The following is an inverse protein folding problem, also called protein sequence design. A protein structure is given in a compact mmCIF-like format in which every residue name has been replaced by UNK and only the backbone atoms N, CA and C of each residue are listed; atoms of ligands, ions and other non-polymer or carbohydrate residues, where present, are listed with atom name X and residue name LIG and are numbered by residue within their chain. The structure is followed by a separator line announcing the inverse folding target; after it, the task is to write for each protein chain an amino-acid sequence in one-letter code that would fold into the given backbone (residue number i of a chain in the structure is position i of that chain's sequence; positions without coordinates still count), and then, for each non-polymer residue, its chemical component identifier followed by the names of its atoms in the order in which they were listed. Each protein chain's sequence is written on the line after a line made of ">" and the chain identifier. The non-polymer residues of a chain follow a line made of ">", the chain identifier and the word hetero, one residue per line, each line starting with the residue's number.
data_IF_896411667649
#
_entry.id   IF_896411667649
#
_cell.length_a   1.000
_cell.length_b   1.000
_cell.length_c   1.000
_cell.angle_alpha   90.00
_cell.angle_beta   90.00
_cell.angle_gamma   90.00
#
_symmetry.space_group_name_H-M   'P 1'
#
loop_
_entity.id
_entity.type
_entity.pdbx_description
1 polymer ?
#
# COMPACT_ATOMS: atom_id res chain seq x y z
N UNK A 1 18.93 51.38 19.59
CA UNK A 1 19.39 50.16 20.64
C UNK A 1 18.87 49.08 19.99
N UNK A 2 19.16 48.18 19.14
CA UNK A 2 18.64 46.82 18.28
C UNK A 2 19.39 45.97 19.27
N UNK A 3 18.56 45.57 20.47
CA UNK A 3 19.31 44.96 21.74
C UNK A 3 19.72 42.93 21.04
N UNK A 4 20.69 43.33 21.22
CA UNK A 4 21.27 41.87 20.72
C UNK A 4 20.43 40.13 21.07
N UNK A 5 19.69 40.44 22.12
CA UNK A 5 18.62 40.11 22.41
C UNK A 5 17.42 39.43 21.58
N UNK A 6 16.91 40.10 20.57
CA UNK A 6 15.90 39.97 19.64
C UNK A 6 16.75 39.32 18.33
N UNK A 7 17.82 39.58 17.77
CA UNK A 7 18.70 38.88 17.34
C UNK A 7 19.01 37.87 17.45
N UNK A 8 19.03 36.95 18.13
CA UNK A 8 19.56 35.55 18.96
C UNK A 8 17.72 34.91 19.07
N UNK A 9 16.90 35.84 19.52
CA UNK A 9 15.35 35.22 19.79
C UNK A 9 14.88 34.94 18.31
N UNK A 10 15.02 35.55 16.86
CA UNK A 10 14.77 35.86 15.49
C UNK A 10 16.03 34.36 14.92
N UNK A 11 16.71 34.67 15.29
CA UNK A 11 17.41 33.05 14.78
C UNK A 11 17.11 31.98 15.47
N UNK A 12 17.00 31.28 16.80
CA UNK A 12 16.60 30.30 17.22
C UNK A 12 15.09 30.25 16.98
N UNK A 13 14.50 30.92 16.57
CA UNK A 13 13.01 30.68 16.01
C UNK A 13 12.54 30.07 14.48
N UNK A 14 13.89 30.98 14.15
CA UNK A 14 13.86 30.58 12.59
C UNK A 14 14.40 28.87 12.06
N UNK A 15 15.62 28.95 13.17
CA UNK A 15 16.33 27.37 12.91
C UNK A 15 15.17 26.19 13.69
N UNK A 16 13.87 26.51 14.35
CA UNK A 16 13.04 25.78 15.00
C UNK A 16 12.27 25.38 13.98
N UNK A 17 11.23 25.94 13.52
CA UNK A 17 10.76 26.15 12.00
C UNK A 17 11.36 25.72 11.10
N UNK A 18 12.60 25.39 10.79
CA UNK A 18 13.28 24.92 9.72
C UNK A 18 13.47 23.26 10.22
N UNK A 19 13.59 23.18 11.26
CA UNK A 19 13.30 21.76 11.81
C UNK A 19 12.11 20.82 12.29
N UNK A 20 11.37 21.71 12.23
CA UNK A 20 9.67 21.68 12.25
C UNK A 20 9.35 20.97 10.65
N UNK A 21 9.91 20.96 9.73
CA UNK A 21 9.43 19.91 8.88
C UNK A 21 9.62 18.50 8.86
N UNK A 22 10.50 17.53 10.04
CA UNK A 22 10.38 16.49 10.25
C UNK A 22 9.01 15.43 10.55
N UNK A 23 8.23 15.29 9.40
CA UNK A 23 7.90 14.09 9.94
C UNK A 23 6.01 14.24 10.00
N UNK A 24 5.46 15.11 9.04
CA UNK A 24 4.18 15.04 8.77
C UNK A 24 3.80 13.81 8.06
N UNK A 25 2.83 13.15 8.46
CA UNK A 25 2.35 12.04 7.75
C UNK A 25 1.28 12.69 6.67
N UNK A 26 1.10 12.47 5.54
CA UNK A 26 0.34 12.51 4.49
C UNK A 26 -1.02 11.65 4.53
N UNK A 27 -2.21 11.84 4.26
CA UNK A 27 -3.61 10.70 3.84
C UNK A 27 -4.13 11.25 2.99
N UNK A 28 -4.50 10.24 2.14
CA UNK A 28 -5.64 10.02 1.25
C UNK A 28 -6.73 9.03 0.76
N UNK A 29 -7.64 9.55 0.31
CA UNK A 29 -9.17 8.58 0.35
C UNK A 29 -8.68 7.84 -1.24
N UNK A 30 -9.22 6.93 -1.60
CA UNK A 30 -9.67 6.83 -2.85
C UNK A 30 -10.83 6.24 -2.74
N UNK A 31 -11.99 6.29 -3.85
CA UNK A 31 -12.77 5.92 -3.67
C UNK A 31 -13.37 5.04 -4.99
N UNK A 32 -13.52 3.65 -4.99
CA UNK A 32 -13.77 2.57 -5.64
C UNK A 32 -15.15 2.76 -6.98
N UNK A 33 -15.00 3.64 -8.07
CA UNK A 33 -15.66 3.89 -9.19
C UNK A 33 -15.91 3.29 -10.19
N UNK A 34 -15.34 1.56 -10.38
CA UNK A 34 -15.17 0.93 -11.49
C UNK A 34 -16.45 0.41 -11.73
N UNK A 35 -17.48 0.69 -11.16
CA UNK A 35 -18.99 -0.35 -11.32
C UNK A 35 -18.95 -1.51 -10.64
N UNK A 36 -17.29 -2.21 -10.20
CA UNK A 36 -17.41 -3.65 -9.81
C UNK A 36 -16.58 -3.68 -8.24
N UNK A 37 -16.82 -5.23 -7.95
CA UNK A 37 -16.09 -5.48 -6.45
C UNK A 37 -14.69 -5.48 -7.37
N UNK A 38 -13.65 -4.78 -5.98
CA UNK A 38 -12.36 -5.24 -6.17
C UNK A 38 -11.70 -5.63 -5.02
N UNK A 39 -10.52 -6.36 -5.30
CA UNK A 39 -9.87 -6.93 -4.35
C UNK A 39 -8.24 -6.43 -3.97
N UNK A 40 -7.93 -5.37 -4.69
CA UNK A 40 -6.79 -4.47 -4.00
C UNK A 40 -6.78 -3.29 -5.07
N UNK A 41 -5.89 -2.48 -4.55
CA UNK A 41 -5.42 -1.69 -5.22
C UNK A 41 -3.70 -1.29 -5.26
N UNK A 42 -3.33 -0.59 -6.44
CA UNK A 42 -1.87 -0.37 -6.48
C UNK A 42 -2.13 1.20 -6.60
N UNK A 43 -0.79 1.90 -5.93
CA UNK A 43 -0.86 3.32 -5.23
C UNK A 43 0.48 3.10 -5.57
N UNK A 44 1.24 4.70 -6.40
CA UNK A 44 2.51 4.66 -6.85
C UNK A 44 2.87 6.10 -6.37
N UNK A 45 3.74 6.46 -5.99
CA UNK A 45 3.77 7.75 -5.54
C UNK A 45 5.39 8.38 -6.38
N UNK A 46 5.85 9.43 -6.02
CA UNK A 46 6.33 10.06 -6.96
C UNK A 46 7.82 10.49 -6.15
N UNK A 47 7.92 9.74 -4.83
CA UNK A 47 9.06 9.32 -3.93
C UNK A 47 8.76 8.35 -2.83
N UNK A 48 9.71 7.64 -2.86
CA UNK A 48 9.75 6.48 -1.77
C UNK A 48 8.91 6.67 -0.46
N UNK A 49 8.32 6.29 0.26
CA UNK A 49 7.73 6.64 1.14
C UNK A 49 7.24 5.32 2.02
N UNK A 50 6.68 5.10 3.77
CA UNK A 50 6.52 4.34 4.07
C UNK A 50 5.12 4.47 4.61
N UNK A 51 4.19 3.53 3.89
CA UNK A 51 2.73 3.46 4.91
C UNK A 51 2.84 3.63 6.46
N UNK A 52 2.36 4.39 6.71
CA UNK A 52 1.90 4.48 8.18
C UNK A 52 0.61 4.03 8.44
N UNK A 53 -0.56 4.03 8.03
CA UNK A 53 -1.30 2.77 8.43
C UNK A 53 -2.78 3.13 6.98
N UNK A 54 -3.68 2.36 7.07
CA UNK A 54 -4.10 1.84 5.99
C UNK A 54 -5.54 1.22 5.88
N UNK A 55 -6.52 1.65 5.70
CA UNK A 55 -8.13 1.19 6.15
C UNK A 55 -7.79 -0.67 6.23
N UNK A 56 -8.43 -1.76 7.38
CA UNK A 56 -8.38 -2.51 7.01
C UNK A 56 -9.36 -3.45 6.11
N UNK A 57 -9.91 -3.32 5.33
CA UNK A 57 -10.23 -3.76 3.81
C UNK A 57 -9.68 -4.36 3.21
N UNK A 58 -8.37 -4.11 3.45
CA UNK A 58 -7.22 -4.69 2.40
C UNK A 58 -6.26 -4.65 3.13
N UNK A 59 -6.33 -6.31 3.84
CA UNK A 59 -5.43 -6.52 5.61
C UNK A 59 -4.04 -6.20 4.51
N UNK A 60 -3.88 -6.95 3.38
CA UNK A 60 -2.27 -7.02 3.03
C UNK A 60 -1.71 -5.97 2.29
N UNK A 61 -0.48 -5.56 2.64
CA UNK A 61 0.08 -4.62 1.74
C UNK A 61 1.50 -5.16 1.83
N UNK A 62 2.28 -4.85 0.38
CA UNK A 62 3.16 -5.24 -0.36
C UNK A 62 3.91 -4.66 -1.28
N UNK A 63 5.19 -4.41 -1.18
CA UNK A 63 5.96 -4.41 0.02
C UNK A 63 5.86 -3.74 1.18
N UNK A 64 6.57 -4.51 2.13
CA UNK A 64 6.83 -3.97 3.40
C UNK A 64 7.88 -2.92 3.56
N UNK A 65 7.60 -1.97 4.16
CA UNK A 65 8.97 -1.16 4.21
C UNK A 65 8.68 0.40 3.74
N UNK A 66 9.83 0.85 2.64
CA UNK A 66 9.74 2.17 1.84
C UNK A 66 9.65 1.50 0.71
N UNK A 67 8.74 1.86 -0.33
CA UNK A 67 9.20 1.77 -1.48
C UNK A 67 7.99 3.23 -2.22
N UNK A 68 8.39 3.08 -3.33
CA UNK A 68 7.11 4.01 -4.18
C UNK A 68 5.83 3.53 -4.89
N UNK A 69 5.93 2.48 -5.06
CA UNK A 69 5.12 2.13 -5.41
C UNK A 69 3.77 0.74 -4.07
N UNK A 70 3.35 1.25 -3.81
CA UNK A 70 2.54 -0.33 -3.14
C UNK A 70 0.95 -0.58 -3.47
N UNK A 71 0.87 -2.09 -2.95
CA UNK A 71 -0.33 -2.64 -3.64
C UNK A 71 -1.04 -3.30 -2.03
N UNK A 72 -2.15 -3.00 -2.06
CA UNK A 72 -3.19 -3.06 -0.65
C UNK A 72 -4.17 -4.27 -1.42
N UNK A 73 -3.67 -5.70 -0.82
CA UNK A 73 -5.22 -6.49 -1.10
C UNK A 73 -5.75 -7.41 0.10
N UNK A 74 -6.15 -8.48 -0.38
CA UNK A 74 -6.63 -9.66 0.79
C UNK A 74 -8.10 -9.44 1.24
N UNK A 75 -9.17 -8.51 0.57
CA UNK A 75 -10.21 -8.41 0.58
C UNK A 75 -11.07 -7.84 -0.25
N UNK A 76 -12.50 -7.41 -0.45
CA UNK A 76 -13.32 -6.98 -1.63
C UNK A 76 -14.11 -5.67 -0.78
N UNK A 77 -13.85 -4.54 -1.83
CA UNK A 77 -14.19 -3.40 -1.87
C UNK A 77 -15.48 -3.19 -2.38
N UNK A 78 -16.87 -2.99 -2.25
CA UNK A 78 -17.74 -2.86 -3.11
C UNK A 78 -17.71 -1.39 -3.92
N UNK A 79 -18.63 -1.08 -5.00
CA UNK A 79 -18.77 0.07 -5.70
C UNK A 79 -18.94 0.87 -5.32
N UNK A 80 -18.35 2.01 -5.09
CA UNK A 80 -18.80 3.14 -4.61
C UNK A 80 -17.99 3.55 -2.93
N UNK A 81 -17.43 1.89 -2.24
CA UNK A 81 -16.65 2.37 -1.42
C UNK A 81 -15.29 3.18 -1.35
N UNK A 82 -14.99 3.12 -0.23
CA UNK A 82 -13.68 3.96 0.31
C UNK A 82 -12.72 3.19 0.99
N UNK A 83 -11.40 3.32 0.29
CA UNK A 83 -9.84 3.12 0.98
C UNK A 83 -8.86 4.25 1.04
N UNK A 84 -8.06 4.71 2.46
CA UNK A 84 -7.50 5.31 2.68
C UNK A 84 -6.45 4.71 3.21
N UNK A 85 -5.49 5.60 2.81
CA UNK A 85 -4.34 5.16 3.00
C UNK A 85 -3.51 6.62 3.80
N UNK A 86 -2.04 6.25 5.03
CA UNK A 86 -1.50 7.54 5.14
C UNK A 86 0.05 7.07 4.87
N UNK A 87 1.27 8.30 4.85
CA UNK A 87 2.25 7.15 4.33
C UNK A 87 3.20 9.21 5.02
N UNK A 88 3.98 8.28 5.16
CA UNK A 88 5.59 9.70 5.19
C UNK A 88 6.77 9.52 4.19
N UNK A 89 7.39 10.50 3.75
CA UNK A 89 6.91 12.07 4.38
C UNK A 89 5.70 12.68 3.33
N UNK A 90 5.14 13.42 3.95
CA UNK A 90 4.24 13.97 3.25
C UNK A 90 4.32 15.18 1.96
N UNK A 91 5.81 14.87 1.60
CA UNK A 91 5.91 15.73 0.98
C UNK A 91 5.91 15.03 -0.63
N UNK A 92 5.41 13.71 -0.26
CA UNK A 92 5.41 12.49 -1.42
C UNK A 92 3.83 12.69 -1.57
N UNK A 93 3.65 12.72 -3.04
CA UNK A 93 2.14 12.61 -3.50
C UNK A 93 1.87 11.48 -4.09
N UNK A 94 0.68 11.30 -4.38
CA UNK A 94 -0.08 10.07 -5.08
C UNK A 94 -0.26 10.37 -6.26
N UNK A 95 0.87 9.73 -7.30
CA UNK A 95 0.84 9.95 -8.68
C UNK A 95 0.60 9.01 -9.75
N UNK A 96 -0.12 7.97 -9.12
CA UNK A 96 -0.84 7.59 -9.93
C UNK A 96 -1.34 6.21 -8.78
N UNK A 97 -2.84 5.51 -9.54
CA UNK A 97 -3.01 4.57 -8.65
C UNK A 97 -4.11 3.59 -9.66
N UNK A 98 -4.12 2.05 -9.51
CA UNK A 98 -4.86 1.11 -10.22
C UNK A 98 -5.44 0.11 -9.50
N UNK A 99 -7.06 0.31 -9.64
CA UNK A 99 -7.43 -0.99 -8.58
C UNK A 99 -7.36 -2.32 -9.47
N UNK A 100 -7.40 -3.51 -8.82
CA UNK A 100 -7.42 -4.58 -8.63
C UNK A 100 -8.55 -5.40 -9.09
N UNK A 101 -9.49 -5.60 -9.86
CA UNK A 101 -10.51 -6.72 -10.23
C UNK A 101 -10.71 -7.64 -9.64
N UNK A 102 -11.23 -8.50 -9.15
CA UNK A 102 -11.42 -10.05 -9.32
C UNK A 102 -11.80 -10.33 -10.55
N UNK A 103 -11.01 -10.37 -11.71
CA UNK A 103 -11.10 -11.69 -12.46
C UNK A 103 -10.66 -12.68 -11.74
N UNK A 104 -11.46 -14.07 -11.72
CA UNK A 104 -12.05 -15.41 -11.25
C UNK A 104 -9.99 -15.61 -12.04
N UNK A 105 -9.43 -15.57 -11.30
CA UNK A 105 -8.03 -16.73 -11.33
C UNK A 105 -8.30 -17.92 -10.86
N UNK A 106 -9.11 -18.50 -11.61
CA UNK A 106 -9.21 -20.35 -11.97
C UNK A 106 -7.82 -20.58 -12.10
N UNK A 107 -6.78 -20.71 -11.05
CA UNK A 107 -5.58 -21.27 -11.39
C UNK A 107 -4.72 -21.31 -10.08
N UNK A 108 -4.09 -22.19 -9.31
CA UNK A 108 -4.41 -23.56 -9.39
C UNK A 108 -4.91 -24.75 -8.60
N UNK A 109 -5.79 -25.53 -7.88
CA UNK A 109 -6.22 -26.32 -6.84
C UNK A 109 -4.95 -27.36 -7.42
N UNK A 110 -3.46 -26.84 -6.77
CA UNK A 110 -2.36 -28.28 -6.57
C UNK A 110 -3.59 -29.79 -5.77
N UNK A 111 -4.78 -30.02 -6.48
CA UNK A 111 -4.97 -31.74 -5.89
C UNK A 111 -3.52 -32.28 -5.60
N UNK A 112 -3.49 -32.58 -4.36
CA UNK A 112 -2.60 -33.69 -3.94
C UNK A 112 -3.45 -34.91 -3.91
N UNK A 113 -3.92 -35.46 -5.44
CA UNK A 113 -4.38 -36.72 -5.99
C UNK A 113 -2.86 -37.29 -5.54
N UNK A 114 -2.55 -37.88 -4.47
CA UNK A 114 -1.74 -39.41 -4.73
C UNK A 114 -2.60 -40.50 -5.38
N UNK A 115 -2.42 -40.30 -6.74
CA UNK A 115 -2.85 -41.77 -7.09
C UNK A 115 -1.99 -42.55 -6.88
N UNK A 116 -2.01 -43.76 -5.70
CA UNK A 116 -1.87 -44.89 -5.57
C UNK A 116 -2.21 -45.78 -6.41
N UNK A 117 -1.31 -46.64 -7.27
CA UNK A 117 -1.61 -47.58 -8.26
C UNK A 117 -0.54 -48.13 -9.19
N UNK A 118 -0.07 -49.20 -8.17
CA UNK A 118 0.79 -50.12 -8.79
C UNK A 118 0.62 -50.50 -10.28
N UNK A 119 1.63 -50.88 -11.17
CA UNK A 119 1.62 -51.66 -12.34
C UNK A 119 1.14 -53.14 -12.31
N UNK A 120 0.01 -53.30 -12.77
CA UNK A 120 -0.27 -54.80 -13.04
C UNK A 120 0.93 -55.51 -14.36
N UNK A 121 2.09 -56.57 -13.81
CA UNK A 121 2.35 -56.66 -14.36
C UNK A 121 1.66 -58.45 -15.10
N UNK A 122 1.59 -58.22 -16.30
CA UNK A 122 1.07 -59.75 -17.15
C UNK A 122 2.30 -60.17 -17.35
N UNK A 123 1.86 -61.39 -17.45
CA UNK A 123 3.25 -62.21 -18.47
C UNK A 123 2.09 -63.49 -18.97
N UNK A 124 2.51 -63.97 -20.51
CA UNK A 124 1.94 -64.09 -21.10
C UNK A 124 2.48 -65.91 -20.66
N UNK A 125 1.82 -66.75 -21.02
CA UNK A 125 2.33 -68.30 -21.50
C UNK A 125 0.76 -68.89 -22.02
#
# INVERSE_FOLDING_TARGET
>A
MQSTAGRVLGLALACTLLMSVVGLAALQTFINKTGKTVTGIMVTFSKRVSITSHDPVFPDQSPIGRSDQFTFSGGNLRNLARFSISWMPSSAKVTDYKWITSSVSTTSISLHIVQNSLPITVPRA
#
